data_IF_101810745367
#
_entry.id   IF_101810745367
#
_cell.length_a   1.000
_cell.length_b   1.000
_cell.length_c   1.000
_cell.angle_alpha   90.00
_cell.angle_beta   90.00
_cell.angle_gamma   90.00
#
_symmetry.space_group_name_H-M   'P 1'
#
loop_
_entity.id
_entity.type
_entity.pdbx_description
1 polymer ?
#
# COMPACT_ATOMS: atom_id res chain seq x y z
N UNK A 1 -5.61 11.59 -19.10
CA UNK A 1 -4.62 13.06 -18.31
C UNK A 1 -5.14 11.74 -16.58
N UNK A 2 -4.17 11.05 -16.59
CA UNK A 2 -4.03 10.14 -15.16
C UNK A 2 -4.72 11.14 -14.28
N UNK A 3 -5.89 10.19 -13.28
CA UNK A 3 -6.28 10.15 -12.13
C UNK A 3 -5.72 10.21 -10.85
N UNK A 4 -5.75 11.04 -9.73
CA UNK A 4 -4.74 10.56 -8.67
C UNK A 4 -6.24 9.81 -7.84
N UNK A 5 -7.38 9.82 -7.71
CA UNK A 5 -8.37 9.31 -7.20
C UNK A 5 -8.81 8.17 -7.80
N UNK A 6 -9.62 7.35 -6.88
CA UNK A 6 -10.20 6.31 -7.69
C UNK A 6 -11.87 6.50 -6.87
N UNK A 7 -12.78 5.60 -7.30
CA UNK A 7 -14.04 5.38 -6.98
C UNK A 7 -14.74 4.60 -6.83
N UNK A 8 -13.68 3.30 -6.98
CA UNK A 8 -14.00 1.90 -6.26
C UNK A 8 -12.70 1.06 -5.42
N UNK A 9 -13.01 0.71 -4.37
CA UNK A 9 -11.67 -0.04 -4.19
C UNK A 9 -12.21 -1.89 -3.66
N UNK A 10 -10.83 -2.09 -3.80
CA UNK A 10 -10.77 -3.88 -3.76
C UNK A 10 -10.90 -4.16 -2.22
N UNK A 11 -11.45 -4.79 -1.36
CA UNK A 11 -11.44 -5.24 -0.41
C UNK A 11 -11.34 -6.48 -0.28
N UNK A 12 -10.30 -7.25 0.74
CA UNK A 12 -10.78 -8.56 1.00
C UNK A 12 -10.86 -9.50 2.55
N UNK A 13 -11.80 -9.56 2.26
CA UNK A 13 -12.38 -10.19 3.61
C UNK A 13 -11.86 -11.55 4.18
N UNK A 14 -10.71 -10.91 5.36
CA UNK A 14 -10.24 -12.19 5.93
C UNK A 14 -10.92 -13.55 6.67
N UNK A 15 -10.28 -14.45 6.07
CA UNK A 15 -10.50 -15.64 7.00
C UNK A 15 -10.36 -16.12 8.53
N UNK A 16 -8.46 -16.05 7.81
CA UNK A 16 -7.43 -16.46 8.86
C UNK A 16 -6.79 -15.14 9.50
N UNK A 17 -7.20 -13.97 9.52
CA UNK A 17 -6.92 -12.82 10.34
C UNK A 17 -5.49 -13.19 11.09
N UNK A 18 -4.69 -12.93 11.56
CA UNK A 18 -4.20 -13.00 12.72
C UNK A 18 -2.30 -12.11 12.68
N UNK A 19 -1.48 -12.59 13.90
CA UNK A 19 -0.28 -12.40 13.54
C UNK A 19 0.54 -12.84 12.68
N UNK A 20 1.32 -12.59 11.66
CA UNK A 20 1.84 -13.18 10.96
C UNK A 20 3.47 -12.95 11.52
N UNK A 21 4.06 -14.28 11.66
CA UNK A 21 5.55 -14.50 12.33
C UNK A 21 6.45 -14.04 11.06
N UNK A 22 6.33 -14.53 10.06
CA UNK A 22 7.05 -14.17 8.81
C UNK A 22 7.30 -12.92 8.61
N UNK A 23 6.23 -11.46 8.71
CA UNK A 23 6.05 -10.38 8.08
C UNK A 23 6.23 -9.58 9.42
N UNK A 24 6.30 -9.90 10.56
CA UNK A 24 6.67 -9.21 12.21
C UNK A 24 7.96 -9.03 11.82
N UNK A 25 9.51 -9.88 11.26
CA UNK A 25 10.92 -9.63 10.82
C UNK A 25 11.24 -8.34 10.04
N UNK A 26 9.97 -8.37 9.07
CA UNK A 26 9.98 -6.89 8.66
C UNK A 26 9.17 -5.42 9.09
N UNK A 27 8.12 -5.64 9.98
CA UNK A 27 7.13 -4.90 10.29
C UNK A 27 7.46 -4.94 11.67
N UNK A 28 7.80 -4.27 12.25
CA UNK A 28 8.55 -3.67 13.81
C UNK A 28 6.97 -3.61 14.49
N UNK A 29 6.04 -2.83 13.89
CA UNK A 29 5.10 -2.06 14.64
C UNK A 29 3.68 -3.48 14.87
N UNK A 30 3.96 -4.98 14.15
CA UNK A 30 3.51 -6.22 14.68
C UNK A 30 3.89 -6.58 16.04
N UNK A 31 2.38 -6.58 17.08
CA UNK A 31 2.86 -6.96 18.06
C UNK A 31 1.82 -8.45 18.28
N UNK A 32 2.61 -8.97 19.32
CA UNK A 32 2.02 -10.81 19.46
C UNK A 32 0.69 -10.06 20.12
N UNK A 33 0.01 -11.31 19.42
CA UNK A 33 -1.57 -11.10 19.87
C UNK A 33 -2.02 -11.26 21.18
N UNK A 34 -2.63 -10.22 22.13
CA UNK A 34 -2.87 -10.69 23.63
C UNK A 34 -4.48 -11.08 23.32
N UNK A 35 -5.53 -11.28 21.83
CA UNK A 35 -6.86 -11.97 22.25
C UNK A 35 -6.24 -13.34 21.58
N UNK A 36 -6.83 -14.02 21.35
CA UNK A 36 -7.06 -15.76 20.19
C UNK A 36 -7.30 -15.24 19.00
N UNK A 37 -6.45 -16.30 18.19
CA UNK A 37 -6.90 -16.03 17.06
C UNK A 37 -8.17 -15.84 16.04
N UNK A 38 -9.30 -16.42 17.05
CA UNK A 38 -10.65 -16.68 15.96
C UNK A 38 -11.10 -14.85 16.75
N UNK A 39 -11.03 -14.64 17.65
CA UNK A 39 -11.36 -13.57 18.44
C UNK A 39 -10.92 -11.97 17.40
N UNK A 40 -9.35 -11.67 17.15
CA UNK A 40 -8.91 -11.17 16.18
C UNK A 40 -9.10 -11.33 15.15
N UNK A 41 -9.49 -12.19 14.23
CA UNK A 41 -10.35 -12.74 12.94
C UNK A 41 -11.53 -12.31 12.62
N UNK A 42 -12.32 -12.31 14.06
CA UNK A 42 -13.79 -11.68 14.00
C UNK A 42 -13.73 -10.19 14.30
N UNK A 43 -12.40 -9.53 14.80
CA UNK A 43 -12.53 -8.19 15.31
C UNK A 43 -12.23 -7.55 13.77
N UNK A 44 -11.29 -8.19 13.06
CA UNK A 44 -10.42 -7.47 12.09
C UNK A 44 -11.71 -7.60 10.75
N UNK A 45 -12.47 -8.98 10.43
CA UNK A 45 -13.47 -9.07 9.53
C UNK A 45 -14.65 -7.84 9.93
N UNK A 46 -15.11 -7.35 11.54
CA UNK A 46 -16.23 -6.54 11.83
C UNK A 46 -15.53 -5.15 11.22
N UNK A 47 -14.48 -4.76 11.51
CA UNK A 47 -13.75 -3.50 11.12
C UNK A 47 -13.80 -3.60 9.58
N UNK A 48 -13.45 -4.26 8.83
CA UNK A 48 -13.03 -4.23 7.60
C UNK A 48 -14.68 -3.56 6.80
N UNK A 49 -15.74 -4.97 7.25
CA UNK A 49 -17.10 -4.86 6.83
C UNK A 49 -17.68 -3.47 7.54
N UNK A 50 -17.14 -2.95 8.62
CA UNK A 50 -17.54 -1.71 8.77
C UNK A 50 -17.21 -0.50 7.99
N UNK A 51 -15.96 -0.55 7.77
CA UNK A 51 -15.05 -0.03 6.21
C UNK A 51 -15.96 0.18 4.90
N UNK A 52 -16.29 -1.26 4.76
CA UNK A 52 -16.70 -1.44 3.57
C UNK A 52 -18.33 -0.20 3.62
N UNK A 53 -18.96 -0.85 4.59
CA UNK A 53 -20.54 -0.33 4.64
C UNK A 53 -20.35 1.24 4.38
N UNK A 54 -19.25 1.98 5.27
CA UNK A 54 -19.21 3.61 5.34
C UNK A 54 -18.64 4.30 3.96
N UNK A 55 -17.83 3.66 2.99
CA UNK A 55 -17.33 3.75 2.05
C UNK A 55 -18.81 3.55 0.94
N UNK A 56 -19.67 2.30 1.23
CA UNK A 56 -20.71 2.57 0.48
C UNK A 56 -21.75 3.27 0.72
N UNK A 57 -21.50 3.99 1.61
CA UNK A 57 -22.76 4.93 2.07
C UNK A 57 -21.99 6.51 1.69
N UNK A 58 -21.04 6.45 1.30
CA UNK A 58 -20.72 7.70 0.67
C UNK A 58 -21.05 7.78 -1.21
N UNK A 59 -20.88 6.64 -1.16
CA UNK A 59 -21.37 6.37 -2.44
C UNK A 59 -19.67 6.19 -3.28
N UNK A 60 -18.91 5.49 -2.71
CA UNK A 60 -18.06 4.72 -3.56
C UNK A 60 -18.25 3.41 -3.65
N UNK A 61 -17.72 2.80 -4.54
CA UNK A 61 -18.07 1.48 -4.87
C UNK A 61 -16.95 0.42 -4.16
N UNK A 62 -17.59 -0.78 -3.88
CA UNK A 62 -16.80 -1.66 -3.30
C UNK A 62 -17.04 -3.10 -3.57
N UNK A 63 -15.92 -3.77 -3.98
CA UNK A 63 -15.97 -4.93 -5.01
C UNK A 63 -14.87 -5.73 -3.24
N UNK A 64 -15.73 -6.22 -2.79
CA UNK A 64 -15.80 -7.44 -1.58
C UNK A 64 -15.48 -8.82 -2.06
N UNK A 65 -14.28 -9.09 -1.61
CA UNK A 65 -13.89 -10.86 -1.92
C UNK A 65 -13.38 -11.41 -0.93
N UNK A 66 -13.95 -12.74 -0.39
CA UNK A 66 -13.81 -13.39 0.36
C UNK A 66 -12.82 -14.61 0.39
N UNK A 67 -11.99 -14.52 1.73
CA UNK A 67 -10.54 -15.03 1.80
C UNK A 67 -11.18 -16.51 1.67
N UNK A 68 -10.12 -17.43 0.90
CA UNK A 68 -10.28 -18.94 0.89
C UNK A 68 -9.53 -19.59 1.95
N UNK A 69 -10.35 -21.00 2.28
CA UNK A 69 -9.55 -21.74 3.46
C UNK A 69 -8.84 -22.65 2.51
N UNK A 70 -8.16 -22.84 1.42
CA UNK A 70 -7.53 -23.15 0.45
C UNK A 70 -5.92 -23.34 1.07
N UNK A 71 -5.59 -22.15 1.71
CA UNK A 71 -4.69 -21.89 2.38
C UNK A 71 -4.74 -20.32 3.71
N UNK A 72 -4.16 -20.94 4.45
CA UNK A 72 -3.69 -19.72 5.75
C UNK A 72 -3.10 -18.81 5.33
N UNK A 73 -3.33 -17.33 5.04
CA UNK A 73 -2.78 -16.39 4.89
C UNK A 73 -3.36 -15.63 6.24
N UNK A 74 -2.71 -15.21 7.16
CA UNK A 74 -2.69 -14.11 8.13
C UNK A 74 -3.36 -12.97 7.79
N UNK A 75 -2.43 -12.69 6.47
CA UNK A 75 -2.27 -11.10 5.99
C UNK A 75 -3.04 -10.98 5.02
N UNK A 76 -4.08 -12.00 4.45
CA UNK A 76 -4.88 -11.45 2.89
C UNK A 76 -5.69 -10.26 2.47
N UNK A 77 -6.35 -9.69 4.15
CA UNK A 77 -6.49 -8.24 4.06
C UNK A 77 -5.54 -7.46 3.10
N UNK A 78 -4.37 -7.66 3.35
CA UNK A 78 -3.55 -6.76 2.68
C UNK A 78 -3.24 -6.83 1.43
N UNK A 79 -4.09 -6.88 0.58
CA UNK A 79 -3.90 -6.50 -1.24
C UNK A 79 -2.96 -5.78 -1.76
N UNK A 80 -2.97 -4.39 -1.10
CA UNK A 80 -2.19 -3.51 -1.58
C UNK A 80 -0.27 -3.52 -1.43
N UNK A 81 -0.01 -5.24 -1.03
CA UNK A 81 1.01 -5.45 -0.31
C UNK A 81 1.63 -6.27 -1.83
N UNK A 82 0.53 -6.82 -2.72
CA UNK A 82 1.05 -8.06 -3.93
C UNK A 82 0.46 -7.16 -4.88
N UNK A 83 -0.74 -6.55 -4.95
CA UNK A 83 -1.64 -6.18 -6.67
C UNK A 83 -1.71 -4.41 -6.30
N UNK A 84 -1.77 -3.93 -7.69
CA UNK A 84 -1.77 -2.88 -7.90
C UNK A 84 -2.84 -2.85 -9.09
N UNK A 85 -3.68 -1.89 -9.38
CA UNK A 85 -4.20 -1.58 -10.70
C UNK A 85 -4.15 -0.52 -11.15
N UNK A 86 -4.41 -0.03 -12.46
CA UNK A 86 -3.89 1.51 -13.20
C UNK A 86 -4.77 1.90 -14.09
N UNK A 87 -5.43 2.75 -14.28
CA UNK A 87 -5.56 3.67 -15.46
C UNK A 87 -6.31 2.93 -16.75
N UNK A 88 -4.85 2.33 -16.95
CA UNK A 88 -5.10 1.82 -18.56
C UNK A 88 -5.24 0.48 -18.48
N UNK A 89 -6.19 -0.60 -17.55
CA UNK A 89 -6.24 -1.66 -17.46
C UNK A 89 -5.47 -2.40 -17.57
N UNK A 90 -3.73 -2.33 -17.03
CA UNK A 90 -2.89 -3.09 -16.43
C UNK A 90 -2.97 -3.67 -15.16
N UNK A 91 -2.65 -4.56 -14.96
CA UNK A 91 -2.62 -4.93 -13.21
C UNK A 91 -0.60 -4.80 -13.13
N UNK A 92 0.01 -4.44 -12.11
CA UNK A 92 0.69 -5.39 -11.27
C UNK A 92 0.74 -6.42 -10.22
N UNK A 93 1.47 -7.73 -10.30
CA UNK A 93 1.88 -8.47 -9.35
C UNK A 93 2.80 -8.42 -8.84
N UNK A 94 3.22 -8.15 -7.50
CA UNK A 94 4.48 -7.52 -6.95
C UNK A 94 5.34 -9.11 -5.89
N UNK A 95 6.84 -8.28 -6.12
CA UNK A 95 7.59 -9.63 -5.33
C UNK A 95 7.27 -9.36 -3.31
N UNK A 96 6.35 -10.39 -2.81
CA UNK A 96 6.64 -10.67 -1.25
C UNK A 96 7.51 -11.28 -0.84
N UNK A 97 8.15 -10.85 0.46
CA UNK A 97 9.26 -11.11 0.97
C UNK A 97 8.94 -12.32 1.94
N UNK A 98 7.72 -12.48 2.21
CA UNK A 98 7.25 -13.81 3.44
C UNK A 98 6.76 -14.37 2.74
N UNK A 99 6.98 -15.95 2.74
CA UNK A 99 6.40 -17.03 1.75
C UNK A 99 5.37 -17.56 1.90
N UNK A 100 4.98 -17.26 3.65
CA UNK A 100 3.29 -17.50 3.47
C UNK A 100 2.41 -16.69 3.24
N UNK A 101 2.91 -15.15 2.58
CA UNK A 101 2.26 -14.01 1.44
C UNK A 101 2.18 -14.26 0.30
N UNK A 102 2.77 -15.00 -0.33
CA UNK A 102 2.58 -15.69 -1.79
C UNK A 102 1.39 -16.61 -2.28
N UNK A 103 0.82 -17.33 -1.37
CA UNK A 103 -0.63 -17.53 -2.19
C UNK A 103 -1.76 -16.66 -1.65
N UNK A 104 -1.54 -15.41 -1.39
CA UNK A 104 -2.81 -14.00 -1.71
C UNK A 104 -2.60 -13.76 -2.82
N UNK A 105 -1.45 -14.25 -3.97
CA UNK A 105 -1.42 -13.76 -5.20
C UNK A 105 -2.60 -14.70 -5.94
N UNK A 106 -3.89 -14.22 -5.70
CA UNK A 106 -5.00 -15.09 -6.28
C UNK A 106 -5.93 -14.66 -7.58
N UNK A 107 -5.41 -15.88 -8.66
CA UNK A 107 -6.40 -15.12 -10.08
C UNK A 107 -7.85 -15.38 -10.06
N UNK A 108 -8.51 -16.08 -9.11
CA UNK A 108 -10.08 -15.68 -8.32
C UNK A 108 -10.26 -14.60 -8.70
N UNK A 109 -9.51 -13.83 -7.88
CA UNK A 109 -10.16 -12.41 -7.26
C UNK A 109 -9.92 -10.94 -8.67
N UNK A 110 -8.78 -11.84 -9.55
CA UNK A 110 -8.75 -10.80 -10.99
C UNK A 110 -10.32 -11.73 -11.61
N UNK A 111 -10.67 -12.42 -11.52
CA UNK A 111 -12.33 -12.80 -12.18
C UNK A 111 -12.90 -11.90 -11.42
N UNK A 112 -13.02 -11.98 -10.53
CA UNK A 112 -14.34 -10.99 -9.55
C UNK A 112 -13.93 -9.41 -10.06
N UNK A 113 -12.74 -8.90 -10.45
CA UNK A 113 -12.43 -7.87 -10.43
C UNK A 113 -13.49 -7.08 -12.42
N UNK A 114 -12.79 -8.45 -13.43
CA UNK A 114 -13.48 -8.35 -14.45
C UNK A 114 -14.90 -8.70 -14.59
N UNK A 115 -15.25 -9.12 -13.89
CA UNK A 115 -16.63 -9.82 -13.68
C UNK A 115 -17.60 -8.52 -12.76
N UNK A 116 -16.91 -7.64 -12.36
CA UNK A 116 -17.22 -5.75 -11.69
C UNK A 116 -16.54 -4.88 -12.50
N UNK A 117 -16.52 -5.40 -14.25
CA UNK A 117 -16.51 -3.86 -14.78
C UNK A 117 -15.13 -3.16 -15.38
N UNK A 118 -13.88 -4.38 -14.53
CA UNK A 118 -12.84 -3.59 -14.77
C UNK A 118 -11.91 -4.16 -15.44
N UNK A 119 -12.07 -4.43 -16.88
CA UNK A 119 -11.14 -5.13 -17.32
C UNK A 119 -9.33 -5.01 -17.60
N UNK A 120 -9.05 -6.62 -17.27
CA UNK A 120 -7.26 -6.35 -17.62
C UNK A 120 -6.96 -6.88 -18.87
N UNK A 121 -5.95 -6.09 -19.29
CA UNK A 121 -5.59 -6.07 -20.51
C UNK A 121 -4.28 -6.56 -20.86
N UNK A 122 -3.54 -6.59 -19.32
CA UNK A 122 -2.13 -7.08 -18.95
C UNK A 122 -1.10 -6.91 -17.82
N UNK A 123 -0.97 -8.23 -17.13
CA UNK A 123 -0.53 -8.64 -16.11
C UNK A 123 0.83 -8.45 -16.18
N UNK A 124 1.92 -7.29 -15.86
CA UNK A 124 2.99 -7.27 -15.39
C UNK A 124 3.42 -7.61 -14.14
N UNK A 125 3.52 -9.27 -13.77
CA UNK A 125 4.34 -9.69 -13.10
C UNK A 125 5.58 -9.58 -12.77
N UNK A 126 5.95 -9.11 -11.67
CA UNK A 126 7.17 -8.49 -11.48
C UNK A 126 7.42 -9.43 -10.21
N UNK A 127 6.94 -10.55 -9.57
CA UNK A 127 7.22 -11.53 -8.78
C UNK A 127 8.12 -12.30 -8.72
N UNK A 128 8.61 -12.13 -9.85
CA UNK A 128 9.98 -13.07 -9.99
C UNK A 128 11.02 -12.59 -9.41
N UNK A 129 11.03 -11.64 -9.39
CA UNK A 129 12.59 -11.06 -8.55
C UNK A 129 12.90 -11.47 -7.08
N UNK A 130 11.91 -11.84 -7.07
CA UNK A 130 11.45 -12.57 -5.16
C UNK A 130 12.99 -13.97 -5.39
N UNK A 131 13.14 -14.45 -6.39
CA UNK A 131 14.14 -15.44 -6.47
C UNK A 131 15.46 -14.89 -6.52
N UNK A 132 15.61 -13.72 -6.35
CA UNK A 132 17.05 -13.21 -6.06
C UNK A 132 16.76 -12.43 -5.09
N UNK A 133 15.66 -12.69 -4.30
CA UNK A 133 15.80 -11.67 -2.60
C UNK A 133 15.45 -10.47 -3.02
N UNK A 134 15.03 -9.94 -4.04
CA UNK A 134 14.39 -8.92 -4.02
C UNK A 134 12.62 -8.55 -3.90
N UNK A 135 12.24 -7.49 -3.51
CA UNK A 135 11.06 -7.41 -3.14
C UNK A 135 10.38 -5.98 -3.23
N UNK A 136 9.08 -5.64 -3.56
CA UNK A 136 8.43 -4.70 -3.61
C UNK A 136 6.97 -4.65 -3.30
N UNK A 137 6.70 -4.53 -1.87
CA UNK A 137 5.26 -4.63 -1.50
C UNK A 137 4.41 -3.28 -1.98
N UNK A 138 4.23 -4.01 -3.47
CA UNK A 138 2.85 -3.19 -3.99
C UNK A 138 2.96 -1.67 -3.48
N UNK A 139 1.68 -1.29 -3.09
CA UNK A 139 1.67 0.39 -2.56
C UNK A 139 2.09 0.42 -1.72
N UNK A 140 1.85 -0.34 -0.31
CA UNK A 140 2.60 -0.28 0.27
C UNK A 140 4.09 0.47 0.52
N UNK A 141 5.03 -0.35 -0.41
CA UNK A 141 6.28 0.74 -0.82
C UNK A 141 6.16 1.47 -1.83
N UNK A 142 5.23 1.67 -2.47
CA UNK A 142 5.16 2.50 -3.69
C UNK A 142 3.68 3.20 -3.70
N UNK A 143 4.45 4.92 -3.59
CA UNK A 143 3.25 6.07 -3.54
C UNK A 143 3.33 6.38 -5.26
N UNK A 144 2.24 6.38 -5.36
CA UNK A 144 2.05 7.20 -7.20
C UNK A 144 1.80 8.30 -7.18
N UNK A 145 2.74 9.56 -7.52
CA UNK A 145 1.63 10.80 -7.81
C UNK A 145 1.34 10.37 -9.28
N UNK A 146 -0.01 9.89 -9.74
CA UNK A 146 -0.28 9.68 -10.96
C UNK A 146 -0.57 11.23 -11.72
N UNK A 147 -0.76 12.18 -11.12
CA UNK A 147 -0.91 13.49 -12.29
C UNK A 147 0.63 14.01 -12.51
N UNK A 148 1.80 13.87 -11.68
CA UNK A 148 2.69 14.51 -11.63
C UNK A 148 3.82 13.11 -12.56
N UNK A 149 3.88 12.30 -12.46
CA UNK A 149 4.06 10.92 -12.91
C UNK A 149 5.39 10.91 -12.33
N UNK A 150 5.16 11.01 -10.60
CA UNK A 150 6.09 10.72 -9.62
C UNK A 150 6.11 9.43 -9.22
N UNK A 151 6.96 8.58 -8.85
CA UNK A 151 6.59 7.57 -7.80
C UNK A 151 7.35 7.51 -7.01
N UNK A 152 7.07 7.31 -5.43
CA UNK A 152 7.98 7.58 -4.11
C UNK A 152 8.28 6.31 -3.54
N UNK A 153 9.23 6.13 -3.21
CA UNK A 153 9.56 4.78 -2.26
C UNK A 153 10.69 4.90 -1.06
N UNK A 154 10.40 4.19 0.02
CA UNK A 154 11.46 4.60 0.99
C UNK A 154 12.20 3.49 1.13
N UNK A 155 13.39 3.09 0.88
CA UNK A 155 14.58 2.08 0.78
C UNK A 155 14.19 1.45 2.32
N UNK A 156 13.88 0.03 2.78
CA UNK A 156 13.46 -0.87 3.02
C UNK A 156 13.31 -2.35 2.54
N UNK A 157 13.96 -3.24 3.94
CA UNK A 157 14.02 -4.57 3.34
C UNK A 157 12.93 -5.74 2.58
N UNK A 158 11.39 -4.76 2.05
CA UNK A 158 10.58 -5.11 1.31
C UNK A 158 10.38 -3.96 0.27
N UNK A 159 11.45 -3.05 0.05
CA UNK A 159 11.35 -1.92 -1.28
C UNK A 159 12.65 -1.96 -1.76
N UNK A 160 12.76 -3.01 -2.72
CA UNK A 160 14.26 -2.57 -3.67
C UNK A 160 14.30 -1.64 -4.29
N UNK A 161 15.29 -1.00 -4.56
CA UNK A 161 15.73 0.15 -5.47
C UNK A 161 15.67 -0.24 -6.70
N UNK A 162 15.92 -1.47 -6.92
CA UNK A 162 15.83 -1.70 -8.73
C UNK A 162 15.49 -2.18 -9.16
N UNK A 163 13.90 -2.76 -8.49
CA UNK A 163 12.79 -3.15 -8.54
C UNK A 163 12.08 -2.23 -8.90
N UNK A 164 12.02 -1.28 -7.91
CA UNK A 164 11.21 0.12 -7.86
C UNK A 164 11.37 1.10 -9.23
N UNK A 165 13.05 1.08 -9.41
CA UNK A 165 13.40 1.95 -10.64
C UNK A 165 12.69 1.41 -12.14
N UNK A 166 12.91 0.05 -12.35
CA UNK A 166 12.31 -0.52 -13.43
C UNK A 166 10.63 -0.27 -13.53
N UNK A 167 9.92 -0.57 -12.02
CA UNK A 167 8.42 -0.65 -12.28
C UNK A 167 8.19 0.63 -12.91
N UNK A 168 8.85 2.13 -12.05
CA UNK A 168 8.69 3.19 -12.42
C UNK A 168 9.22 4.15 -13.70
N UNK A 169 10.05 3.07 -14.46
CA UNK A 169 10.34 3.74 -15.95
C UNK A 169 9.44 2.93 -16.92
N UNK A 170 8.85 1.65 -16.57
CA UNK A 170 8.25 0.61 -17.15
C UNK A 170 6.76 1.48 -17.14
N UNK A 171 6.40 2.26 -16.47
CA UNK A 171 4.72 2.69 -16.61
C UNK A 171 5.37 4.37 -16.12
N UNK A 172 7.08 5.16 -16.70
CA UNK A 172 6.67 6.62 -17.34
C UNK A 172 6.38 7.02 -16.03
N UNK A 173 6.97 6.75 -14.99
CA UNK A 173 7.03 7.67 -13.68
C UNK A 173 8.70 7.84 -13.28
N UNK A 174 8.87 9.01 -13.02
CA UNK A 174 10.44 9.62 -12.31
C UNK A 174 10.08 9.16 -10.84
N UNK A 175 11.50 8.10 -10.87
CA UNK A 175 11.71 7.59 -9.36
C UNK A 175 12.40 8.54 -8.39
N UNK A 176 11.74 8.25 -7.59
CA UNK A 176 12.21 9.04 -6.33
C UNK A 176 12.24 8.44 -5.25
N UNK A 177 13.60 7.84 -4.14
CA UNK A 177 14.14 7.24 -3.12
C UNK A 177 14.24 7.79 -1.64
N UNK A 178 13.89 7.47 -1.06
CA UNK A 178 14.96 8.30 0.61
C UNK A 178 14.65 7.57 1.60
N UNK A 179 15.47 7.66 2.87
CA UNK A 179 16.16 6.73 3.49
C UNK A 179 14.84 7.29 4.57
N UNK A 180 14.12 6.41 5.41
CA UNK A 180 13.26 6.82 6.23
C UNK A 180 13.08 5.89 7.82
N UNK A 181 13.80 6.45 8.62
CA UNK A 181 13.09 5.84 9.88
C UNK A 181 12.18 6.40 10.66
N UNK A 182 11.80 5.22 11.94
CA UNK A 182 11.59 6.05 13.06
C UNK A 182 12.11 5.65 14.34
N UNK A 183 12.26 6.77 15.02
CA UNK A 183 12.30 6.53 17.10
C UNK A 183 11.91 5.66 17.72
N UNK A 184 12.38 4.94 18.23
CA UNK A 184 11.77 3.67 18.90
C UNK A 184 12.30 3.16 20.08
N UNK A 185 12.42 3.98 21.33
CA UNK A 185 12.98 3.72 22.52
C UNK A 185 14.40 4.00 22.30
N UNK A 186 14.69 5.45 21.64
CA UNK A 186 15.82 5.58 21.48
C UNK A 186 17.13 4.67 20.12
N UNK A 187 16.44 3.74 19.52
CA UNK A 187 16.76 3.31 18.49
C UNK A 187 16.19 3.42 16.84
N UNK A 188 17.03 4.26 16.24
CA UNK A 188 16.26 4.10 14.94
C UNK A 188 15.87 2.87 14.35
N UNK A 189 14.34 2.78 13.82
CA UNK A 189 13.67 1.65 12.82
C UNK A 189 13.23 1.75 11.46
N UNK A 190 13.80 1.09 10.73
CA UNK A 190 13.92 1.59 9.23
C UNK A 190 11.88 1.80 9.07
N UNK A 191 11.56 2.23 8.36
CA UNK A 191 10.29 2.80 8.11
C UNK A 191 10.03 1.49 7.03
N UNK A 192 9.13 0.75 6.80
CA UNK A 192 9.16 -0.82 6.44
C UNK A 192 8.05 0.05 5.24
N UNK A 193 7.10 0.56 4.91
CA UNK A 193 6.29 0.90 3.99
C UNK A 193 6.75 2.35 3.99
N UNK A 194 6.25 2.86 2.95
CA UNK A 194 6.15 3.67 2.40
C UNK A 194 4.86 4.88 2.78
N UNK A 195 3.84 3.75 2.23
CA UNK A 195 2.47 4.28 2.61
C UNK A 195 2.26 4.95 4.28
N UNK A 196 3.14 4.37 5.33
CA UNK A 196 2.89 5.29 6.76
C UNK A 196 3.21 6.69 6.95
N UNK A 197 3.95 6.95 5.89
CA UNK A 197 4.91 8.00 6.14
C UNK A 197 4.85 9.30 4.66
N UNK A 198 4.01 8.85 3.68
CA UNK A 198 3.73 9.45 2.83
C UNK A 198 2.34 9.29 1.89
N UNK A 199 1.39 10.21 1.84
CA UNK A 199 0.31 9.44 0.49
C UNK A 199 0.16 10.96 0.34
N UNK A 200 0.63 11.28 -1.05
CA UNK A 200 -0.28 11.73 -2.40
C UNK A 200 -1.98 11.52 -2.40
N UNK A 201 -2.51 13.08 -2.38
CA UNK A 201 -3.41 13.31 -2.85
C UNK A 201 -3.80 14.08 -3.75
N UNK A 202 -4.96 14.71 -4.32
CA UNK A 202 -5.22 15.45 -5.51
C UNK A 202 -3.87 16.96 -5.18
N UNK A 203 -4.31 17.75 -4.03
CA UNK A 203 -3.94 19.04 -3.55
C UNK A 203 -3.32 19.15 -2.44
N UNK A 204 -2.99 17.96 -1.72
CA UNK A 204 -2.14 17.91 -0.88
C UNK A 204 -1.46 16.15 -0.70
N UNK A 205 -0.67 16.53 0.10
CA UNK A 205 0.35 15.45 0.53
C UNK A 205 0.80 14.77 2.40
N UNK A 206 -0.28 13.97 2.62
CA UNK A 206 0.04 13.87 3.99
C UNK A 206 1.75 13.14 3.89
N UNK A 207 2.88 13.60 4.80
CA UNK A 207 4.31 13.33 4.88
C UNK A 207 4.75 13.57 6.17
N UNK A 208 5.29 12.59 6.75
CA UNK A 208 6.01 12.56 8.04
C UNK A 208 7.61 13.04 7.60
N UNK A 209 7.50 14.25 7.46
CA UNK A 209 9.23 14.97 7.01
C UNK A 209 10.16 14.27 8.01
N UNK A 210 9.85 14.80 9.32
CA UNK A 210 11.02 14.03 10.39
C UNK A 210 11.28 12.42 10.30
N UNK A 211 10.59 11.50 9.92
CA UNK A 211 11.06 10.42 9.65
C UNK A 211 11.81 10.29 8.25
N UNK A 212 12.16 11.18 7.63
CA UNK A 212 13.43 11.23 6.22
C UNK A 212 14.95 11.31 6.98
N UNK A 213 15.31 10.61 6.70
CA UNK A 213 16.94 10.63 7.73
C UNK A 213 18.22 11.45 7.17
N UNK A 214 18.18 11.69 5.77
CA UNK A 214 18.90 13.04 5.24
C UNK A 214 18.44 14.39 5.14
N UNK A 215 18.90 15.05 5.52
CA UNK A 215 18.30 16.58 5.06
C UNK A 215 18.19 17.20 3.39
N UNK A 216 19.26 16.47 2.79
CA UNK A 216 18.79 16.59 1.15
C UNK A 216 17.46 16.00 0.76
N UNK A 217 17.33 15.04 1.04
CA UNK A 217 16.47 14.08 0.55
C UNK A 217 15.02 14.28 0.88
N UNK A 218 14.73 14.76 2.52
CA UNK A 218 13.56 15.79 2.53
C UNK A 218 13.57 17.00 2.02
N UNK A 219 14.66 17.37 2.29
CA UNK A 219 14.15 18.70 1.21
C UNK A 219 13.97 18.97 0.22
N UNK A 220 14.45 17.80 -0.98
CA UNK A 220 14.15 17.41 -2.28
C UNK A 220 12.77 16.88 -2.51
N UNK A 221 12.21 16.07 -1.34
CA UNK A 221 10.90 15.54 -1.12
C UNK A 221 9.98 16.71 -1.02
N UNK A 222 10.38 17.55 -0.14
CA UNK A 222 9.15 18.54 -0.09
C UNK A 222 9.19 19.17 -1.34
N UNK A 223 10.63 19.76 -1.84
CA UNK A 223 10.32 20.53 -2.80
C UNK A 223 9.32 19.79 -4.33
N UNK A 224 9.61 18.46 -4.53
CA UNK A 224 8.70 17.58 -5.43
C UNK A 224 7.52 17.76 -5.14
N UNK A 225 7.33 17.41 -3.59
CA UNK A 225 5.85 17.60 -3.88
C UNK A 225 5.27 18.82 -3.88
N UNK A 226 5.57 19.95 -3.17
CA UNK A 226 5.21 21.32 -3.58
C UNK A 226 5.64 21.76 -5.24
N UNK A 227 6.51 21.98 -6.09
CA UNK A 227 6.63 21.93 -7.27
C UNK A 227 5.52 21.27 -7.99
N UNK A 228 5.50 19.98 -7.87
CA UNK A 228 4.05 19.14 -7.95
C UNK A 228 2.36 19.73 -7.62
N UNK A 229 2.35 20.74 -7.37
CA UNK A 229 1.51 21.74 -6.18
C UNK A 229 0.88 20.98 -5.66
N UNK A 230 1.43 20.12 -4.56
CA UNK A 230 1.00 19.55 -3.06
C UNK A 230 1.03 20.86 -1.73
N UNK A 231 -0.34 20.91 -1.60
CA UNK A 231 -0.42 21.24 -0.12
C UNK A 231 0.32 20.75 1.07
N UNK A 232 1.72 20.70 1.63
CA UNK A 232 2.21 19.28 2.83
C UNK A 232 1.43 19.50 3.81
N UNK A 233 0.73 18.29 4.24
CA UNK A 233 -0.16 18.40 5.64
C UNK A 233 0.81 17.03 6.42
N UNK A 234 1.81 17.87 7.07
CA UNK A 234 2.79 17.19 7.94
C UNK A 234 2.56 16.61 9.35
N UNK A 235 2.75 14.89 9.52
CA UNK A 235 2.26 14.18 10.31
C UNK A 235 3.66 13.79 11.47
N UNK A 236 3.61 13.61 12.41
CA UNK A 236 4.26 13.98 13.50
C UNK A 236 4.73 11.80 12.94
N UNK A 237 5.98 11.42 13.23
CA UNK A 237 6.29 9.37 13.90
C UNK A 237 4.86 9.13 14.48
N UNK A 238 4.84 9.77 15.29
CA UNK A 238 3.38 9.24 16.03
C UNK A 238 2.33 8.67 15.67
N UNK A 239 1.79 9.49 14.59
CA UNK A 239 0.87 9.61 14.19
C UNK A 239 0.96 8.79 12.64
N UNK A 240 2.08 8.94 12.30
CA UNK A 240 2.48 7.72 10.94
C UNK A 240 2.69 6.50 11.84
N UNK A 241 2.91 6.07 13.14
CA UNK A 241 2.73 4.91 13.44
C UNK A 241 1.81 4.54 14.17
N UNK A 242 1.06 5.32 13.82
CA UNK A 242 -0.89 5.45 14.04
C UNK A 242 -1.11 5.17 12.88
N UNK A 243 -0.70 4.62 11.68
CA UNK A 243 -1.24 4.42 10.38
C UNK A 243 -1.86 5.71 9.31
N UNK A 244 -1.65 7.21 10.26
CA UNK A 244 -2.34 8.28 9.74
C UNK A 244 -1.88 8.73 8.25
N UNK A 245 -0.57 8.25 7.97
CA UNK A 245 -0.17 8.29 6.55
C UNK A 245 -0.64 7.59 5.49
N UNK A 246 -0.94 6.62 6.00
CA UNK A 246 -2.03 5.45 5.28
C UNK A 246 -3.40 5.92 4.83
N UNK A 247 -3.52 7.01 4.53
CA UNK A 247 -4.78 7.70 3.51
C UNK A 247 -4.57 7.51 2.53
N UNK A 248 -6.16 7.13 1.93
CA UNK A 248 -6.58 7.32 0.73
C UNK A 248 -7.54 8.12 0.22
N UNK A 249 -6.94 8.87 -0.72
CA UNK A 249 -7.98 9.76 -1.28
C UNK A 249 -9.38 9.01 -2.38
N UNK A 250 -10.47 9.13 -1.90
CA UNK A 250 -11.46 8.59 -3.30
C UNK A 250 -12.55 9.85 -3.34
N UNK A 251 -13.14 9.13 -4.67
CA UNK A 251 -13.96 10.03 -5.13
C UNK A 251 -15.10 9.22 -5.00
N UNK A 252 -16.22 9.76 -4.87
CA UNK A 252 -17.81 9.31 -4.84
C UNK A 252 -18.51 9.45 -6.44
N UNK A 253 -19.36 8.10 -6.96
CA UNK A 253 -19.86 8.19 -8.09
C UNK A 253 -20.64 9.47 -8.69
N UNK A 254 -20.37 10.49 -7.73
CA UNK A 254 -20.99 11.50 -8.01
C UNK A 254 -19.88 13.24 -8.01
N UNK A 255 -18.83 12.54 -7.90
CA UNK A 255 -17.60 13.49 -8.40
C UNK A 255 -17.41 14.22 -6.76
N UNK A 256 -17.72 13.48 -5.61
CA UNK A 256 -17.35 14.39 -4.24
C UNK A 256 -16.32 13.52 -4.15
N UNK A 257 -15.27 14.62 -3.08
CA UNK A 257 -14.00 13.51 -2.84
C UNK A 257 -14.51 13.54 -1.07
#
# INVERSE_FOLDING_TARGET
>A
MDKQTANTVLLIEPLNFGFNEEAARYNFLQQPPTSSAEEAATLARNELLFVARALRTKGVQVILVQDSDFQKTPSSVFAASWISFHEDSRIVAYPLACQNRKPERRGDILNIVVDNDFPIYDIVDISTSENEGKFLHGTESVVFDRVNKVAYSAVSPVSDMAVFSQLSSKYGYFPISFSAAFDDEGEKRPVFSTNLILSVAEQYAIVCLESICNEDERDFLRKVLTDGGKEIVEISQEQAKRFVGSAVQLENVHGKK
#
